data_IF_249648469030
#
_entry.id   IF_249648469030
#
_cell.length_a   1.000
_cell.length_b   1.000
_cell.length_c   1.000
_cell.angle_alpha   90.00
_cell.angle_beta   90.00
_cell.angle_gamma   90.00
#
_symmetry.space_group_name_H-M   'P 1'
#
loop_
_entity.id
_entity.type
_entity.pdbx_description
1 polymer ?
#
# COMPACT_ATOMS: atom_id res chain seq x y z
N UNK A 1 -0.27 -4.75 -16.24
CA UNK A 1 0.57 -4.21 -14.94
C UNK A 1 -0.52 -3.66 -13.94
N UNK A 2 0.57 -3.90 -12.95
CA UNK A 2 -0.08 -4.26 -11.59
C UNK A 2 0.45 -2.42 -10.84
N UNK A 3 -0.68 -2.14 -10.71
CA UNK A 3 -0.28 -0.71 -10.54
C UNK A 3 -0.37 -0.78 -8.86
N UNK A 4 0.62 0.07 -8.45
CA UNK A 4 0.52 0.34 -6.61
C UNK A 4 -0.10 1.50 -6.33
N UNK A 5 -0.72 1.64 -5.29
CA UNK A 5 -1.16 3.06 -4.68
C UNK A 5 -0.01 3.15 -3.39
N UNK A 6 0.44 4.82 -3.89
CA UNK A 6 1.60 4.93 -3.14
C UNK A 6 0.74 6.56 -2.37
N UNK A 7 0.03 7.37 -2.96
CA UNK A 7 -0.87 8.47 -1.92
C UNK A 7 -2.04 8.51 -2.03
N UNK A 8 -3.10 9.13 -1.85
CA UNK A 8 -3.70 9.80 -1.97
C UNK A 8 -4.33 11.42 -1.83
N UNK A 9 -4.72 12.06 -2.96
CA UNK A 9 -4.92 13.69 -3.06
C UNK A 9 -5.80 13.76 -1.96
N UNK A 10 -6.28 14.87 -0.96
CA UNK A 10 -6.96 14.47 -0.32
C UNK A 10 -7.47 16.47 -0.57
N UNK A 11 -6.30 17.12 -0.62
CA UNK A 11 -6.90 18.45 -0.92
C UNK A 11 -5.85 18.84 -1.95
N UNK A 12 -6.59 20.43 -2.27
CA UNK A 12 -5.13 21.50 -2.42
C UNK A 12 -4.46 22.28 -2.11
N UNK A 13 -3.64 22.65 -1.76
CA UNK A 13 -2.97 24.03 -1.18
C UNK A 13 -2.53 25.10 -2.00
N UNK A 14 -2.84 26.15 -1.41
CA UNK A 14 -2.58 27.52 -1.86
C UNK A 14 -2.94 27.55 -3.64
N UNK A 15 -2.99 28.91 -4.21
CA UNK A 15 -3.10 29.04 -5.54
C UNK A 15 -2.15 28.25 -6.91
N UNK A 16 -1.23 27.95 -6.47
CA UNK A 16 -0.06 27.51 -7.34
C UNK A 16 0.08 26.09 -7.82
N UNK A 17 -1.00 25.33 -7.97
CA UNK A 17 -1.41 24.16 -8.03
C UNK A 17 -0.91 22.80 -7.79
N UNK A 18 -0.43 23.74 -6.33
CA UNK A 18 -0.25 22.16 -5.36
C UNK A 18 -1.14 21.58 -4.68
N UNK A 19 -0.69 19.97 -4.67
CA UNK A 19 -1.94 18.98 -4.59
C UNK A 19 -1.03 18.57 -2.32
N UNK A 20 -1.97 18.10 -2.41
CA UNK A 20 -1.87 18.09 -0.75
C UNK A 20 -2.56 16.54 -0.57
N UNK A 21 -1.29 15.46 -0.30
CA UNK A 21 -1.39 13.98 -0.62
C UNK A 21 -1.25 13.39 0.76
N UNK A 22 -2.14 12.88 1.24
CA UNK A 22 -1.98 11.43 2.34
C UNK A 22 -0.85 10.34 1.88
N UNK A 23 0.42 9.71 2.64
CA UNK A 23 1.11 9.05 2.09
C UNK A 23 0.63 8.01 2.25
N UNK A 24 0.47 6.65 0.94
CA UNK A 24 0.65 5.53 1.78
C UNK A 24 1.55 4.58 1.68
N UNK A 25 2.64 5.12 1.71
CA UNK A 25 4.04 4.66 2.02
C UNK A 25 4.29 4.78 3.39
N UNK A 26 5.04 4.02 4.06
CA UNK A 26 5.38 4.12 5.12
C UNK A 26 7.08 4.67 5.36
N UNK A 27 7.49 5.45 4.38
CA UNK A 27 8.63 6.80 3.42
C UNK A 27 8.18 7.04 3.48
N UNK A 28 8.26 8.13 4.40
CA UNK A 28 8.31 9.67 3.96
C UNK A 28 8.92 10.21 2.62
N UNK A 29 10.14 9.79 2.81
CA UNK A 29 10.83 10.63 1.26
C UNK A 29 10.37 9.98 -0.03
N UNK A 30 9.14 9.13 0.12
CA UNK A 30 9.21 8.26 -1.12
C UNK A 30 8.70 8.59 -2.58
N UNK A 31 8.31 10.10 -2.24
CA UNK A 31 7.82 10.63 -3.56
C UNK A 31 8.91 11.50 -3.96
N UNK A 32 10.19 11.77 -3.51
CA UNK A 32 10.97 12.33 -3.92
C UNK A 32 11.81 11.31 -5.00
N UNK A 33 11.90 10.35 -4.61
CA UNK A 33 12.25 8.87 -5.18
C UNK A 33 11.90 9.22 -6.84
N UNK A 34 10.31 9.48 -6.69
CA UNK A 34 9.41 9.67 -8.20
C UNK A 34 9.52 10.73 -9.77
N UNK A 35 9.77 10.15 -10.51
CA UNK A 35 9.93 11.09 -11.70
C UNK A 35 8.44 11.41 -11.91
N UNK A 36 7.63 10.37 -11.73
CA UNK A 36 6.71 10.81 -12.21
C UNK A 36 5.40 9.91 -11.40
N UNK A 37 3.99 9.78 -11.50
CA UNK A 37 2.71 9.38 -10.89
C UNK A 37 1.86 9.18 -12.29
N UNK A 38 0.92 8.09 -12.17
CA UNK A 38 -0.53 8.29 -12.73
C UNK A 38 -1.19 8.58 -11.68
N UNK A 39 -2.81 9.22 -11.97
CA UNK A 39 -3.62 9.58 -11.01
C UNK A 39 -4.43 8.81 -11.72
N UNK A 40 -4.81 8.12 -10.69
CA UNK A 40 -6.50 7.25 -11.33
C UNK A 40 -7.45 7.66 -12.04
N UNK A 41 -7.77 7.03 -13.04
CA UNK A 41 -8.39 7.25 -13.88
C UNK A 41 -8.00 8.21 -14.74
N UNK A 42 -6.40 8.36 -14.80
CA UNK A 42 -6.28 9.43 -15.78
C UNK A 42 -4.70 8.18 -16.65
N UNK A 43 -4.71 8.44 -17.85
CA UNK A 43 -3.85 7.51 -18.76
C UNK A 43 -2.31 8.08 -18.82
N UNK A 44 -2.22 9.50 -18.57
CA UNK A 44 -0.89 10.49 -18.83
C UNK A 44 -0.40 9.89 -17.90
N UNK A 45 1.28 9.75 -17.91
CA UNK A 45 1.85 10.63 -17.01
C UNK A 45 2.09 12.12 -16.07
N UNK A 46 2.14 11.98 -14.97
CA UNK A 46 2.05 13.42 -14.36
C UNK A 46 3.74 13.36 -13.93
N UNK A 47 4.56 14.39 -14.09
CA UNK A 47 5.90 14.63 -13.98
C UNK A 47 5.65 15.24 -12.53
N UNK A 48 6.71 15.35 -11.29
CA UNK A 48 6.76 15.93 -10.20
C UNK A 48 7.65 16.86 -10.24
N UNK A 49 7.26 18.09 -10.02
CA UNK A 49 8.16 19.22 -10.29
C UNK A 49 8.68 19.38 -8.82
N UNK A 50 8.37 19.49 -7.55
CA UNK A 50 8.74 20.00 -6.56
C UNK A 50 7.45 18.84 -5.48
N UNK A 51 8.43 18.56 -4.14
CA UNK A 51 8.04 17.59 -3.60
C UNK A 51 8.35 18.48 -1.53
N UNK A 52 7.42 18.84 -0.72
CA UNK A 52 7.78 19.26 0.49
C UNK A 52 6.74 18.30 1.65
N UNK A 53 7.14 18.25 3.01
CA UNK A 53 6.71 18.00 4.05
C UNK A 53 5.96 18.83 4.80
N UNK A 54 4.62 18.22 5.10
CA UNK A 54 3.91 19.59 6.06
C UNK A 54 3.07 18.75 7.00
N UNK A 55 3.45 18.34 8.06
CA UNK A 55 3.30 16.95 9.54
C UNK A 55 3.18 15.87 8.90
N UNK A 56 1.52 15.31 8.34
CA UNK A 56 1.33 13.89 8.10
C UNK A 56 0.99 13.87 6.99
N UNK A 57 1.55 14.89 6.16
CA UNK A 57 1.02 15.17 4.43
C UNK A 57 2.14 15.48 3.67
N UNK A 58 2.56 15.19 2.14
CA UNK A 58 2.78 15.21 1.38
C UNK A 58 2.24 17.06 0.09
N UNK A 59 3.06 17.50 0.22
CA UNK A 59 2.96 18.65 -0.80
C UNK A 59 3.25 18.30 -2.10
N UNK A 60 2.85 18.18 -3.24
CA UNK A 60 3.49 17.96 -4.59
C UNK A 60 2.95 18.95 -5.85
N UNK A 61 3.56 19.16 -6.80
CA UNK A 61 3.23 20.07 -7.69
C UNK A 61 3.92 19.08 -8.90
N UNK A 62 3.45 19.55 -10.05
CA UNK A 62 3.19 18.89 -11.48
C UNK A 62 3.99 19.82 -12.62
N UNK A 63 4.73 19.10 -13.14
CA UNK A 63 4.99 20.00 -14.25
C UNK A 63 4.01 20.31 -15.19
N UNK A 64 3.58 22.30 -15.50
CA UNK A 64 2.88 22.71 -15.98
C UNK A 64 1.48 22.77 -15.62
N UNK A 65 1.54 22.41 -14.31
CA UNK A 65 0.36 22.45 -13.16
C UNK A 65 0.47 23.64 -12.42
N UNK A 66 0.50 24.93 -12.71
CA UNK A 66 0.61 26.25 -12.10
C UNK A 66 -0.43 26.97 -11.46
N UNK A 67 -1.71 26.59 -11.32
CA UNK A 67 -2.80 26.92 -10.89
C UNK A 67 -3.49 26.31 -10.11
N UNK A 68 -4.73 26.30 -9.28
CA UNK A 68 -5.27 25.55 -8.47
C UNK A 68 -6.60 24.95 -9.01
N UNK A 69 -7.59 25.48 -10.23
CA UNK A 69 -8.18 24.96 -11.31
C UNK A 69 -7.47 23.89 -11.81
N UNK A 70 -6.66 23.93 -12.56
CA UNK A 70 -6.08 22.56 -13.03
C UNK A 70 -5.66 21.58 -12.28
N UNK A 71 -5.76 21.72 -11.03
CA UNK A 71 -5.21 20.31 -10.51
C UNK A 71 -6.80 19.96 -9.31
N UNK A 72 -7.52 20.93 -8.96
CA UNK A 72 -8.68 20.95 -8.50
C UNK A 72 -9.52 19.17 -8.60
N UNK A 73 -9.54 19.23 -10.03
CA UNK A 73 -10.23 17.56 -10.33
C UNK A 73 -9.68 16.48 -9.68
N UNK A 74 -8.22 16.54 -9.30
CA UNK A 74 -7.69 15.14 -9.04
C UNK A 74 -7.74 14.99 -7.46
N UNK A 75 -8.58 15.52 -6.87
CA UNK A 75 -9.01 15.54 -5.21
C UNK A 75 -9.55 14.47 -5.67
N UNK A 76 -9.66 13.56 -4.46
CA UNK A 76 -9.88 12.28 -3.51
C UNK A 76 -9.20 11.09 -4.95
N UNK A 77 -8.43 11.02 -5.61
CA UNK A 77 -7.99 10.67 -6.46
C UNK A 77 -6.70 9.79 -5.62
N UNK A 78 -6.45 8.52 -6.20
CA UNK A 78 -4.84 8.09 -5.79
C UNK A 78 -3.46 7.77 -6.72
N UNK A 79 -2.45 8.38 -6.40
CA UNK A 79 -1.64 8.31 -6.84
C UNK A 79 -1.14 6.70 -7.52
N UNK A 80 -0.55 6.59 -8.49
CA UNK A 80 -0.31 5.14 -8.86
C UNK A 80 0.83 5.32 -9.22
N UNK A 81 2.09 4.20 -8.86
CA UNK A 81 2.97 3.75 -9.74
C UNK A 81 2.91 2.11 -10.44
N UNK A 82 3.54 1.98 -11.34
CA UNK A 82 4.42 1.33 -11.91
C UNK A 82 4.92 0.35 -11.24
N UNK A 83 5.49 -1.29 -11.73
CA UNK A 83 6.25 -1.89 -10.94
C UNK A 83 7.66 -1.45 -11.22
N UNK A 84 8.02 -0.63 -12.37
CA UNK A 84 9.57 -0.68 -12.82
C UNK A 84 9.86 0.49 -11.49
N UNK A 85 8.87 1.63 -10.64
CA UNK A 85 9.06 2.28 -9.89
C UNK A 85 9.12 1.83 -8.25
N UNK A 86 8.93 0.91 -8.10
CA UNK A 86 8.83 0.01 -7.07
C UNK A 86 10.44 0.06 -6.41
N UNK A 87 10.33 0.01 -4.61
CA UNK A 87 11.54 0.49 -4.09
C UNK A 87 12.46 -1.17 -3.66
N UNK A 88 13.59 -1.31 -3.64
CA UNK A 88 13.94 -2.38 -2.98
C UNK A 88 13.16 -2.46 -2.06
N UNK A 89 12.85 -3.55 -1.15
CA UNK A 89 12.08 -3.47 0.19
C UNK A 89 13.03 -4.26 0.75
N UNK A 90 13.59 -3.85 2.32
CA UNK A 90 14.52 -4.71 3.62
C UNK A 90 14.04 -5.98 3.52
N UNK A 91 14.58 -7.02 3.77
CA UNK A 91 14.48 -8.47 4.21
C UNK A 91 13.10 -8.21 5.35
N UNK A 92 12.20 -9.10 5.18
CA UNK A 92 10.99 -9.15 5.89
C UNK A 92 9.77 -8.03 5.63
N UNK A 93 10.15 -7.28 4.85
CA UNK A 93 9.27 -6.23 4.47
C UNK A 93 8.46 -6.46 2.83
N UNK A 94 7.38 -6.57 3.00
CA UNK A 94 6.83 -6.70 1.70
C UNK A 94 5.58 -5.77 1.35
N UNK A 95 5.23 -5.10 0.16
CA UNK A 95 4.05 -4.57 -0.39
C UNK A 95 2.50 -5.70 -0.04
N UNK A 96 1.96 -4.73 0.99
CA UNK A 96 0.47 -5.05 0.98
C UNK A 96 -0.15 -5.80 -0.47
N UNK A 97 0.11 -5.30 -1.46
CA UNK A 97 -0.25 -5.89 -2.71
C UNK A 97 -0.06 -7.37 -3.00
N UNK A 98 1.38 -7.45 -2.56
CA UNK A 98 1.94 -8.50 -2.93
C UNK A 98 1.31 -9.54 -1.79
N UNK A 99 0.69 -9.06 -0.87
CA UNK A 99 0.42 -10.50 0.44
C UNK A 99 -1.21 -10.76 0.57
N UNK A 100 -1.80 -9.61 -0.38
CA UNK A 100 -3.32 -10.10 -0.47
C UNK A 100 -3.33 -10.59 -1.67
N UNK A 101 -3.88 -12.09 -1.13
CA UNK A 101 -4.56 -13.33 -2.52
C UNK A 101 -3.28 -14.00 -2.41
N UNK A 102 -2.50 -14.58 -1.38
CA UNK A 102 -1.40 -15.81 -1.11
C UNK A 102 -2.18 -16.82 0.29
N UNK A 103 -1.85 -18.03 -0.71
CA UNK A 103 -2.39 -18.92 0.11
C UNK A 103 -1.85 -18.90 1.32
N UNK A 104 -2.65 -19.24 2.42
CA UNK A 104 -1.83 -19.37 3.92
C UNK A 104 -2.31 -20.81 4.46
N UNK A 105 -1.17 -21.62 4.96
CA UNK A 105 -1.04 -22.98 5.72
C UNK A 105 -0.80 -22.68 7.02
N UNK A 106 -0.58 -23.49 8.45
CA UNK A 106 -0.73 -23.69 8.77
C UNK A 106 0.83 -24.49 9.10
N UNK A 107 1.89 -24.58 9.99
CA UNK A 107 2.87 -25.23 10.32
C UNK A 107 2.85 -26.64 10.27
N UNK A 108 2.06 -27.44 9.96
CA UNK A 108 1.12 -28.74 9.72
C UNK A 108 0.61 -28.82 8.49
N UNK A 109 0.98 -28.07 7.34
CA UNK A 109 0.65 -28.18 5.76
C UNK A 109 -0.96 -27.95 5.78
N UNK A 110 -2.03 -27.60 6.98
CA UNK A 110 -3.38 -27.03 6.30
C UNK A 110 -3.51 -26.15 5.84
N UNK A 111 -4.20 -26.35 5.24
CA UNK A 111 -4.82 -24.70 4.14
C UNK A 111 -5.85 -23.76 5.38
N UNK A 112 -5.54 -22.73 5.57
CA UNK A 112 -6.43 -21.95 6.24
C UNK A 112 -7.37 -20.70 5.22
N UNK A 113 -6.66 -20.52 3.91
CA UNK A 113 -7.78 -20.04 2.92
C UNK A 113 -6.56 -18.81 2.29
N UNK A 114 -7.20 -17.83 1.84
CA UNK A 114 -6.22 -16.68 1.43
C UNK A 114 -6.22 -15.71 2.28
N UNK A 115 -5.21 -14.64 2.03
CA UNK A 115 -5.36 -13.09 2.88
C UNK A 115 -5.98 -12.66 1.97
N UNK A 116 -7.21 -12.08 2.41
CA UNK A 116 -8.17 -10.87 2.11
C UNK A 116 -8.20 -9.60 2.29
N UNK A 117 -7.11 -9.32 3.35
CA UNK A 117 -7.20 -7.89 3.92
C UNK A 117 -6.38 -7.94 5.05
N UNK A 118 -5.49 -6.51 5.28
CA UNK A 118 -4.78 -6.50 6.00
C UNK A 118 -5.30 -5.53 6.74
N UNK A 119 -5.46 -5.21 8.19
CA UNK A 119 -5.82 -4.23 8.80
C UNK A 119 -4.93 -3.32 9.63
N UNK A 120 -4.84 -2.49 10.12
CA UNK A 120 -3.72 -1.27 10.50
C UNK A 120 -4.57 -1.64 12.20
N UNK A 121 -4.20 -1.93 12.63
CA UNK A 121 -4.15 -2.51 14.51
C UNK A 121 -3.21 -1.86 14.85
N UNK A 122 -3.42 -0.18 15.03
CA UNK A 122 -2.36 0.95 15.78
C UNK A 122 -1.05 0.91 15.51
N UNK A 123 0.08 0.50 15.38
CA UNK A 123 1.42 0.40 15.26
C UNK A 123 1.75 -1.44 15.00
N UNK A 124 0.72 -2.04 14.69
CA UNK A 124 0.48 -3.77 14.28
C UNK A 124 -0.18 -4.17 13.55
N UNK A 125 -0.03 -4.88 12.07
CA UNK A 125 -0.66 -5.32 11.25
C UNK A 125 -1.61 -6.58 11.27
N UNK A 126 -2.80 -6.85 11.26
CA UNK A 126 -3.31 -7.95 11.27
C UNK A 126 -3.93 -8.71 9.82
N UNK A 127 -3.40 -9.68 9.61
CA UNK A 127 -3.84 -10.21 8.10
C UNK A 127 -5.26 -10.90 8.68
N UNK A 128 -6.20 -10.72 7.31
CA UNK A 128 -7.51 -11.45 7.30
C UNK A 128 -7.76 -12.16 6.19
N UNK A 129 -7.75 -13.88 6.85
CA UNK A 129 -7.26 -14.78 6.15
C UNK A 129 -8.86 -15.15 6.04
N UNK A 130 -9.37 -15.72 4.38
CA UNK A 130 -10.57 -16.12 4.51
C UNK A 130 -11.13 -17.89 3.23
N UNK A 131 -11.35 -18.68 4.45
CA UNK A 131 -11.67 -19.76 3.17
C UNK A 131 -13.33 -19.71 2.99
N UNK A 132 -13.59 -19.47 1.48
CA UNK A 132 -14.95 -19.83 0.78
C UNK A 132 -16.09 -18.64 2.06
N UNK A 133 -16.86 -19.27 2.39
CA UNK A 133 -18.18 -18.35 3.35
C UNK A 133 -18.10 -18.24 4.56
N UNK A 134 -16.38 -18.95 5.62
CA UNK A 134 -16.31 -19.22 6.41
C UNK A 134 -15.95 -18.31 7.58
N UNK A 135 -16.40 -18.11 8.63
CA UNK A 135 -15.68 -16.83 9.34
C UNK A 135 -14.04 -16.49 9.21
N UNK A 136 -13.66 -15.18 8.79
CA UNK A 136 -12.53 -14.92 8.54
C UNK A 136 -11.66 -15.15 9.95
N UNK A 137 -10.12 -15.63 9.50
CA UNK A 137 -9.24 -15.77 10.86
C UNK A 137 -8.56 -14.67 10.70
N UNK A 138 -7.80 -13.94 11.90
CA UNK A 138 -7.04 -12.71 11.89
C UNK A 138 -6.19 -13.32 12.18
N UNK A 139 -4.93 -12.83 12.08
CA UNK A 139 -3.59 -13.45 12.34
C UNK A 139 -2.72 -11.95 12.57
N UNK A 140 -2.00 -11.99 13.57
CA UNK A 140 -1.24 -10.44 13.78
C UNK A 140 -0.50 -10.51 13.17
N UNK A 141 0.51 -10.07 11.72
CA UNK A 141 1.26 -10.16 11.19
C UNK A 141 2.50 -9.97 11.94
N UNK A 142 3.38 -10.73 12.92
CA UNK A 142 4.51 -10.93 14.03
C UNK A 142 5.19 -11.76 13.22
N UNK A 143 6.83 -12.30 13.45
CA UNK A 143 7.27 -13.31 12.95
C UNK A 143 7.19 -14.44 13.94
N UNK A 144 6.93 -13.93 15.28
CA UNK A 144 6.17 -15.46 15.63
C UNK A 144 4.73 -16.09 15.50
N UNK A 145 4.21 -15.33 14.65
CA UNK A 145 2.79 -15.63 14.32
C UNK A 145 3.22 -16.46 12.55
N UNK A 146 4.01 -15.51 11.87
CA UNK A 146 3.88 -15.56 10.34
C UNK A 146 5.41 -16.08 10.46
N UNK A 147 5.81 -17.31 10.61
CA UNK A 147 7.75 -17.36 10.70
C UNK A 147 8.26 -17.51 9.15
N UNK A 148 7.06 -17.40 8.18
CA UNK A 148 7.61 -17.70 7.06
C UNK A 148 6.61 -16.84 5.53
N UNK A 149 6.63 -15.98 4.66
CA UNK A 149 6.13 -15.60 3.75
C UNK A 149 7.43 -15.91 2.47
N UNK A 150 6.59 -16.62 1.43
CA UNK A 150 7.23 -16.92 -0.13
C UNK A 150 6.56 -15.79 -0.94
N UNK A 151 6.51 -14.85 -1.30
CA UNK A 151 5.88 -14.11 -2.87
C UNK A 151 5.97 -14.94 -3.78
N UNK A 152 7.01 -16.07 -3.87
CA UNK A 152 7.53 -16.67 -5.55
C UNK A 152 6.62 -17.92 -5.39
N UNK A 153 6.64 -18.69 -4.23
CA UNK A 153 5.54 -19.61 -4.25
C UNK A 153 3.80 -19.10 -4.10
N UNK A 154 3.94 -18.04 -4.00
CA UNK A 154 2.53 -17.62 -2.90
C UNK A 154 2.19 -17.73 -2.21
N UNK A 155 2.69 -17.97 -1.01
CA UNK A 155 2.29 -18.85 0.14
C UNK A 155 2.86 -18.12 1.26
N UNK A 156 2.24 -18.24 2.62
CA UNK A 156 2.57 -17.60 3.68
C UNK A 156 2.07 -19.09 4.70
N UNK A 157 2.84 -19.25 5.96
CA UNK A 157 3.19 -20.17 7.23
C UNK A 157 2.94 -19.36 8.39
N UNK A 158 2.07 -20.09 8.84
CA UNK A 158 1.42 -19.21 9.93
C UNK A 158 1.36 -20.43 11.34
N UNK A 159 1.48 -19.74 12.55
CA UNK A 159 2.01 -20.53 13.55
C UNK A 159 1.27 -19.98 15.13
N UNK A 160 -0.60 -19.83 14.23
CA UNK A 160 -1.00 -19.64 15.44
C UNK A 160 -1.25 -20.35 16.75
N UNK A 161 -1.60 -19.92 17.79
CA UNK A 161 -1.78 -20.40 19.28
C UNK A 161 -3.30 -21.05 19.52
N UNK A 162 -3.33 -22.00 20.20
CA UNK A 162 -4.21 -23.10 20.38
C UNK A 162 -5.73 -21.87 20.44
N UNK A 163 -6.62 -22.18 19.87
CA UNK A 163 -7.75 -20.99 19.76
C UNK A 163 -7.68 -19.76 19.61
N UNK A 164 -6.64 -19.83 18.77
CA UNK A 164 -6.73 -18.44 17.46
C UNK A 164 -7.30 -18.45 16.34
N UNK A 165 -7.84 -19.95 15.62
CA UNK A 165 -8.15 -20.19 14.30
C UNK A 165 -9.26 -21.01 14.40
N UNK A 166 -9.90 -21.24 15.94
CA UNK A 166 -11.57 -22.22 16.37
C UNK A 166 -12.59 -21.13 15.56
#
# INVERSE_FOLDING_TARGET
>A
MKMLRVGKIINTHGLKGELKVLSLSDYAERFEELEWVLIEGYKEKFYIESVKYQKSNVLITFKGYKDINQVEKFKNKYLLIDETQRRELPEGTYYIADIIGLDVYTMNNEYLGKVVDILQAGSNEVYVIQYGKSTPIMIPAVDEFIPHISIEEGKIIVNPIEGMIE
#
